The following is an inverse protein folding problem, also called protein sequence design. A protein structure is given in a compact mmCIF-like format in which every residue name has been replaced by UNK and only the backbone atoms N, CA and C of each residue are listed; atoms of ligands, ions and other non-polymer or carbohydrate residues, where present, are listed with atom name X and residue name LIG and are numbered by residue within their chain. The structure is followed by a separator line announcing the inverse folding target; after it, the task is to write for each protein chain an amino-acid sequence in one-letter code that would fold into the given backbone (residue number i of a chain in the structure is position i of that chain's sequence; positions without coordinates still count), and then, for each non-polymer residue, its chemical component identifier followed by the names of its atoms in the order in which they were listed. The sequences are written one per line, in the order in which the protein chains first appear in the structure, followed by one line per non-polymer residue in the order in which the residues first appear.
data_IF_406361161011
#
_entry.id   IF_406361161011
#
_cell.length_a   1.000
_cell.length_b   1.000
_cell.length_c   1.000
_cell.angle_alpha   90.00
_cell.angle_beta   90.00
_cell.angle_gamma   90.00
#
_symmetry.space_group_name_H-M   'P 1'
#
loop_
_entity.id
_entity.type
_entity.pdbx_description
1 polymer ?
#
# COMPACT_ATOMS: atom_id res chain seq x y z
N UNK A 1 7.55 -26.05 42.02
CA UNK A 1 7.86 -25.26 40.76
C UNK A 1 7.72 -25.83 39.12
N UNK A 2 6.41 -26.00 38.74
CA UNK A 2 6.29 -26.46 36.74
C UNK A 2 4.93 -26.39 36.44
N UNK A 3 3.60 -25.99 37.05
CA UNK A 3 2.91 -25.82 36.62
C UNK A 3 1.86 -24.54 35.30
N UNK A 4 3.05 -24.03 35.98
CA UNK A 4 2.81 -21.68 35.28
C UNK A 4 3.18 -21.58 34.16
N UNK A 5 4.10 -22.65 33.30
CA UNK A 5 5.01 -22.13 32.03
C UNK A 5 3.95 -22.43 31.41
N UNK A 6 3.78 -24.51 31.45
CA UNK A 6 2.57 -24.76 30.05
C UNK A 6 1.64 -23.94 30.29
N UNK A 7 0.66 -23.96 31.21
CA UNK A 7 -0.19 -22.94 30.86
C UNK A 7 0.36 -22.03 30.23
N UNK A 8 0.25 -21.19 29.83
CA UNK A 8 0.93 -20.09 29.76
C UNK A 8 1.33 -20.11 27.89
N UNK A 9 1.98 -21.22 27.89
CA UNK A 9 2.27 -21.63 26.22
C UNK A 9 0.68 -21.82 25.96
N UNK A 10 -0.06 -22.60 26.39
CA UNK A 10 -1.50 -23.20 26.50
C UNK A 10 -2.14 -22.36 25.34
N UNK A 11 -2.03 -20.75 26.82
CA UNK A 11 -2.83 -19.83 26.42
C UNK A 11 -2.42 -19.16 24.90
N UNK A 12 -1.01 -18.86 24.58
CA UNK A 12 -0.52 -18.64 23.34
C UNK A 12 -1.14 -19.26 22.11
N UNK A 13 -2.17 -19.76 21.52
CA UNK A 13 -2.80 -20.52 20.35
C UNK A 13 -1.15 -20.86 19.51
N UNK A 14 -1.15 -21.67 19.10
CA UNK A 14 0.00 -22.13 18.25
C UNK A 14 -0.43 -21.87 17.21
N UNK A 15 -1.54 -21.66 16.43
CA UNK A 15 -2.43 -21.47 15.47
C UNK A 15 -2.20 -19.55 15.03
N UNK A 16 -2.16 -18.50 16.38
CA UNK A 16 -2.43 -17.29 16.13
C UNK A 16 -0.66 -16.59 15.16
N UNK A 17 0.39 -17.46 15.50
CA UNK A 17 1.54 -17.06 15.06
C UNK A 17 1.87 -17.04 13.49
N UNK A 18 1.40 -17.88 13.16
CA UNK A 18 1.50 -18.35 11.41
C UNK A 18 0.63 -17.44 10.76
N UNK A 19 -0.44 -17.32 11.32
CA UNK A 19 -1.42 -16.43 10.50
C UNK A 19 -1.31 -14.37 10.71
N UNK A 20 -0.57 -14.66 11.85
CA UNK A 20 0.04 -13.05 11.48
C UNK A 20 1.05 -12.69 10.73
N UNK A 21 2.27 -13.78 11.04
CA UNK A 21 2.76 -14.08 9.80
C UNK A 21 2.84 -13.76 8.35
N UNK A 22 1.33 -14.68 7.80
CA UNK A 22 1.16 -14.53 6.37
C UNK A 22 0.48 -13.30 6.27
N UNK A 23 -0.42 -12.75 7.46
CA UNK A 23 -0.89 -10.81 7.09
C UNK A 23 0.43 -10.01 6.87
N UNK A 24 1.19 -10.46 7.64
CA UNK A 24 1.97 -9.61 7.92
C UNK A 24 2.83 -9.20 6.55
N UNK A 25 3.57 -10.60 5.77
CA UNK A 25 4.15 -11.08 4.55
C UNK A 25 2.92 -10.57 3.50
N UNK A 26 1.86 -10.64 3.40
CA UNK A 26 0.97 -9.77 2.55
C UNK A 26 0.99 -8.36 2.45
N UNK A 27 0.88 -7.78 3.72
CA UNK A 27 1.15 -6.14 3.63
C UNK A 27 2.26 -5.77 2.83
N UNK A 28 3.75 -6.60 3.72
CA UNK A 28 4.83 -5.59 2.74
C UNK A 28 5.14 -6.18 1.02
N UNK A 29 3.72 -7.38 0.85
CA UNK A 29 3.80 -7.58 -0.57
C UNK A 29 3.02 -6.37 -1.44
N UNK A 30 1.74 -5.87 -0.77
CA UNK A 30 1.02 -4.87 -1.31
C UNK A 30 2.35 -3.71 -1.04
N UNK A 31 2.84 -3.02 0.06
CA UNK A 31 3.81 -2.07 0.33
C UNK A 31 4.84 -2.21 -1.09
N UNK A 32 5.32 -3.47 -0.94
CA UNK A 32 6.16 -3.40 -2.26
C UNK A 32 5.91 -3.06 -3.69
N UNK A 33 4.69 -3.65 -4.16
CA UNK A 33 4.23 -3.68 -5.65
C UNK A 33 4.01 -1.95 -5.49
N UNK A 34 3.27 -1.35 -4.18
CA UNK A 34 2.66 0.21 -4.34
C UNK A 34 3.93 1.41 -4.54
N UNK A 35 5.21 0.95 -3.75
CA UNK A 35 5.95 1.72 -3.39
C UNK A 35 6.40 2.48 -4.80
N UNK A 36 6.89 1.89 -5.61
CA UNK A 36 8.05 1.82 -7.13
C UNK A 36 7.00 2.59 -7.70
N UNK A 37 5.53 2.59 -7.65
CA UNK A 37 4.67 3.13 -8.67
C UNK A 37 4.55 4.39 -7.78
N UNK A 38 4.27 4.69 -6.97
CA UNK A 38 4.18 5.69 -6.18
C UNK A 38 5.23 6.79 -6.50
N UNK A 39 6.70 6.29 -6.04
CA UNK A 39 8.03 7.02 -6.45
C UNK A 39 7.98 7.19 -7.80
N UNK A 40 7.68 6.56 -8.96
CA UNK A 40 7.58 7.21 -10.39
C UNK A 40 6.49 8.63 -10.30
N UNK A 41 5.25 8.38 -10.01
CA UNK A 41 4.16 8.82 -10.16
C UNK A 41 4.80 10.34 -9.40
N UNK A 42 5.26 10.34 -8.08
CA UNK A 42 5.81 11.75 -7.53
C UNK A 42 6.89 12.27 -8.02
N UNK A 43 8.02 11.11 -8.91
CA UNK A 43 9.28 11.66 -9.41
C UNK A 43 9.06 12.54 -10.93
N UNK A 44 7.35 12.13 -12.11
CA UNK A 44 6.34 11.91 -12.80
C UNK A 44 6.33 13.84 -12.37
N UNK A 45 5.66 14.12 -11.66
CA UNK A 45 4.96 15.30 -10.66
C UNK A 45 6.03 16.41 -10.91
N UNK A 46 7.29 15.93 -10.22
CA UNK A 46 8.17 16.84 -9.84
C UNK A 46 9.11 17.23 -11.43
N UNK A 47 9.03 16.60 -12.06
CA UNK A 47 9.55 17.17 -13.45
C UNK A 47 8.21 17.80 -14.19
N UNK A 48 6.70 17.86 -13.91
CA UNK A 48 5.74 18.36 -14.52
C UNK A 48 5.36 16.83 -15.48
N UNK A 49 5.58 15.89 -15.89
CA UNK A 49 5.06 15.02 -16.62
C UNK A 49 3.87 14.37 -16.19
N UNK A 50 2.83 15.19 -16.22
CA UNK A 50 1.59 14.50 -15.89
C UNK A 50 0.78 13.11 -16.37
N UNK A 51 1.53 12.96 -18.03
CA UNK A 51 1.29 11.37 -18.55
C UNK A 51 1.63 10.77 -17.85
N UNK A 52 3.12 10.64 -17.72
CA UNK A 52 3.46 9.44 -16.40
C UNK A 52 3.23 9.44 -15.02
N UNK A 53 2.28 10.28 -14.75
CA UNK A 53 2.03 10.47 -13.36
C UNK A 53 0.69 9.86 -13.31
N UNK A 54 -0.32 10.28 -14.22
CA UNK A 54 -1.87 9.47 -14.21
C UNK A 54 -1.16 7.99 -15.01
N UNK A 55 -0.53 7.75 -15.57
CA UNK A 55 -0.50 6.04 -16.08
C UNK A 55 0.03 5.58 -14.48
N UNK A 56 1.28 6.16 -14.12
CA UNK A 56 1.45 5.45 -12.88
C UNK A 56 0.28 5.31 -11.80
N UNK A 57 -1.02 6.35 -11.70
CA UNK A 57 -1.84 6.24 -10.91
C UNK A 57 -2.86 4.87 -11.49
N UNK A 58 -3.03 4.95 -12.73
CA UNK A 58 -4.23 4.07 -13.47
C UNK A 58 -3.35 2.67 -12.74
N UNK A 59 -2.19 2.55 -13.18
CA UNK A 59 -1.40 1.29 -12.65
C UNK A 59 -1.48 0.75 -11.27
N UNK A 60 -1.69 1.63 -10.64
CA UNK A 60 -1.77 1.59 -8.95
C UNK A 60 -3.30 1.35 -8.99
N UNK A 61 -3.95 1.77 -9.70
CA UNK A 61 -5.74 1.53 -9.13
C UNK A 61 -6.27 0.17 -9.97
N UNK A 62 -5.29 -0.52 -10.80
CA UNK A 62 -5.57 -1.92 -11.53
C UNK A 62 -4.98 -2.93 -10.91
N UNK A 63 -3.40 -3.05 -9.88
CA UNK A 63 -2.90 -4.08 -9.49
C UNK A 63 -3.97 -4.79 -8.43
N UNK A 64 -4.44 -6.05 -8.59
CA UNK A 64 -5.15 -6.79 -7.74
C UNK A 64 -4.57 -6.73 -6.17
N UNK A 65 -5.75 -7.09 -5.80
CA UNK A 65 -5.04 -7.55 -3.96
C UNK A 65 -5.39 -8.83 -3.63
N UNK A 66 -4.11 -9.55 -3.10
CA UNK A 66 -4.41 -10.60 -2.39
C UNK A 66 -6.08 -10.79 -1.15
N UNK A 67 -6.61 -11.76 -1.60
CA UNK A 67 -7.71 -11.83 -0.95
C UNK A 67 -7.63 -11.46 0.74
N UNK A 68 -6.52 -12.18 1.17
CA UNK A 68 -5.70 -11.97 2.69
C UNK A 68 -5.56 -11.13 3.01
N UNK A 69 -5.33 -9.87 2.43
CA UNK A 69 -4.55 -8.03 2.41
C UNK A 69 -4.94 -8.35 3.96
N UNK A 70 -4.35 -7.30 4.67
CA UNK A 70 -4.84 -6.65 6.11
C UNK A 70 -5.32 -5.72 5.16
N UNK A 71 -6.64 -5.17 5.97
CA UNK A 71 -7.33 -3.86 6.03
C UNK A 71 -6.94 -2.73 5.76
N UNK A 72 -6.13 -2.47 6.80
CA UNK A 72 -4.91 -1.45 7.53
C UNK A 72 -3.91 -1.35 5.64
N UNK A 73 -3.58 -2.49 5.51
CA UNK A 73 -2.52 -2.34 4.01
C UNK A 73 -3.54 -1.43 2.59
N UNK A 74 -5.02 -2.53 2.63
CA UNK A 74 -5.86 -1.58 1.65
C UNK A 74 -6.02 -0.42 1.96
N UNK A 75 -6.49 0.46 3.04
CA UNK A 75 -6.85 1.53 3.52
C UNK A 75 -5.69 2.40 3.19
N UNK A 76 -4.72 2.33 3.20
CA UNK A 76 -3.30 2.57 3.25
C UNK A 76 -2.91 2.81 2.06
N UNK A 77 -3.01 2.07 1.03
CA UNK A 77 -2.74 1.98 -0.56
C UNK A 77 -3.94 2.97 -1.14
N UNK A 78 -5.70 3.00 -0.59
CA UNK A 78 -6.67 4.41 -0.88
C UNK A 78 -6.35 5.32 -0.89
N UNK A 79 -5.46 5.70 0.22
CA UNK A 79 -5.26 7.04 0.97
C UNK A 79 -4.32 7.42 -0.03
N UNK A 80 -3.39 6.71 -0.16
CA UNK A 80 -1.73 6.85 -1.73
C UNK A 80 -2.35 7.23 -2.85
N UNK A 81 -3.48 6.61 -3.63
CA UNK A 81 -3.97 6.49 -4.74
C UNK A 81 -4.55 7.87 -4.68
N UNK A 82 -5.92 8.36 -3.73
CA UNK A 82 -6.25 9.49 -3.59
C UNK A 82 -5.14 10.49 -3.57
N UNK A 83 -4.18 10.56 -2.68
CA UNK A 83 -3.48 11.88 -2.23
C UNK A 83 -2.54 12.21 -3.62
N UNK A 84 -2.55 11.16 -4.61
CA UNK A 84 -1.79 11.20 -5.91
C UNK A 84 -2.50 11.43 -6.81
N UNK A 85 -4.02 11.57 -6.99
CA UNK A 85 -5.23 11.84 -8.20
C UNK A 85 -5.31 13.27 -7.47
N UNK A 86 -5.62 13.98 -5.94
CA UNK A 86 -5.36 15.33 -5.89
C UNK A 86 -4.41 15.58 -6.18
N UNK A 87 -2.86 15.58 -5.96
CA UNK A 87 -1.77 16.08 -6.38
C UNK A 87 -2.07 16.25 -8.12
N UNK A 88 -1.54 15.27 -8.92
CA UNK A 88 -2.34 15.28 -10.45
C UNK A 88 -3.05 16.61 -10.84
N UNK A 89 -4.34 16.37 -10.00
CA UNK A 89 -5.24 17.61 -10.38
C UNK A 89 -5.04 18.81 -10.18
N UNK A 90 -4.16 19.03 -8.86
CA UNK A 90 -3.95 20.08 -8.17
C UNK A 90 -2.62 20.95 -9.54
N UNK A 91 -1.48 20.16 -9.93
CA UNK A 91 -0.52 20.37 -10.40
C UNK A 91 -1.20 20.54 -12.11
N UNK A 92 -1.89 19.78 -12.91
CA UNK A 92 -2.76 20.20 -14.41
C UNK A 92 -3.14 21.08 -13.70
N UNK A 93 -3.90 22.17 -13.17
CA UNK A 93 -4.47 23.27 -13.04
C UNK A 93 -3.24 24.58 -13.00
N UNK A 94 -2.02 23.94 -12.24
CA UNK A 94 -1.71 25.20 -12.10
C UNK A 94 -0.47 25.16 -13.62
N UNK A 95 -0.32 24.33 -14.67
CA UNK A 95 0.71 24.38 -15.65
C UNK A 95 -0.37 24.50 -17.01
N UNK A 96 -1.43 24.46 -16.58
CA UNK A 96 -2.25 24.71 -18.06
C UNK A 96 -2.34 23.25 -18.84
N UNK A 97 -3.01 23.59 -19.99
CA UNK A 97 -3.82 22.57 -20.21
C UNK A 97 -2.81 22.08 -21.70
N UNK A 98 -1.56 22.44 -21.71
CA UNK A 98 -0.53 22.53 -22.41
C UNK A 98 0.81 21.74 -22.26
N UNK A 99 0.51 21.09 -20.93
CA UNK A 99 1.97 20.21 -20.27
C UNK A 99 1.59 18.88 -20.04
#
# INVERSE_FOLDING_TARGET
MSATIIEFQRRAKPAEKPARLASARAALGIMGAVFPLLELAYHALDRGDLATARAALAELCEEPFPAEAPSAAIEWRAQQVELLAVSISHTSQTLGPAA
#
